data_IF_600371610788
#
_entry.id   IF_600371610788
#
_cell.length_a   1.000
_cell.length_b   1.000
_cell.length_c   1.000
_cell.angle_alpha   90.00
_cell.angle_beta   90.00
_cell.angle_gamma   90.00
#
_symmetry.space_group_name_H-M   'P 1'
#
loop_
_entity.id
_entity.type
_entity.pdbx_description
1 polymer ?
#
# COMPACT_ATOMS: atom_id res chain seq x y z
N UNK A 1 6.78 -37.68 -50.51
CA UNK A 1 7.81 -37.39 -49.66
C UNK A 1 9.69 -36.65 -50.40
N UNK A 2 10.46 -36.63 -49.77
CA UNK A 2 11.53 -36.42 -50.86
C UNK A 2 12.27 -37.48 -51.14
N UNK A 3 12.78 -37.49 -52.56
CA UNK A 3 13.90 -38.87 -52.76
C UNK A 3 15.15 -38.23 -53.14
N UNK A 4 15.80 -39.35 -53.16
CA UNK A 4 16.95 -39.32 -53.91
C UNK A 4 17.30 -39.42 -54.89
N UNK A 5 18.43 -39.28 -55.59
CA UNK A 5 18.88 -39.48 -57.48
C UNK A 5 18.46 -40.43 -57.87
N UNK A 6 18.27 -41.66 -57.06
CA UNK A 6 18.03 -42.85 -57.93
C UNK A 6 16.48 -43.42 -57.42
N UNK A 7 16.05 -42.18 -56.98
CA UNK A 7 14.54 -42.39 -56.70
C UNK A 7 13.87 -43.07 -55.33
N UNK A 8 15.02 -43.31 -54.61
CA UNK A 8 14.88 -43.88 -53.36
C UNK A 8 14.09 -43.68 -52.09
N UNK A 9 13.09 -42.77 -51.28
CA UNK A 9 12.31 -42.39 -50.64
C UNK A 9 13.79 -42.20 -49.09
N UNK A 10 14.08 -40.54 -49.02
CA UNK A 10 14.56 -40.10 -47.77
C UNK A 10 13.93 -40.18 -46.97
N UNK A 11 12.68 -39.43 -47.07
CA UNK A 11 11.77 -39.22 -45.57
C UNK A 11 10.85 -37.54 -45.57
N UNK A 12 9.74 -37.25 -44.86
CA UNK A 12 9.20 -35.96 -44.92
C UNK A 12 10.94 -34.85 -44.84
N UNK A 13 10.50 -33.85 -45.88
CA UNK A 13 11.29 -32.78 -45.73
C UNK A 13 12.94 -33.07 -46.27
N UNK A 14 14.03 -34.09 -46.39
CA UNK A 14 14.96 -34.68 -46.68
C UNK A 14 14.97 -34.82 -48.12
N UNK A 15 15.68 -34.07 -49.01
CA UNK A 15 16.14 -34.64 -50.56
C UNK A 15 17.53 -34.07 -50.86
N UNK A 16 17.68 -34.97 -52.22
CA UNK A 16 19.32 -35.90 -52.99
C UNK A 16 19.52 -33.99 -53.67
N UNK A 17 19.83 -33.42 -53.76
CA UNK A 17 20.58 -32.22 -54.79
C UNK A 17 21.64 -33.13 -55.63
N UNK A 18 21.38 -31.76 -56.98
CA UNK A 18 22.12 -32.47 -58.42
C UNK A 18 23.23 -32.72 -58.41
N UNK A 19 24.31 -31.72 -57.17
CA UNK A 19 25.67 -31.95 -57.02
C UNK A 19 26.11 -33.23 -56.11
N UNK A 20 24.88 -33.63 -55.55
CA UNK A 20 24.97 -35.23 -54.66
C UNK A 20 25.30 -35.09 -53.66
N UNK A 21 24.86 -33.38 -52.80
CA UNK A 21 24.83 -33.12 -51.62
C UNK A 21 23.04 -33.85 -51.28
N UNK A 22 22.64 -33.56 -49.37
CA UNK A 22 21.74 -34.28 -49.00
C UNK A 22 21.23 -32.67 -49.06
N UNK A 23 19.90 -32.24 -48.89
CA UNK A 23 19.38 -31.12 -48.25
C UNK A 23 18.07 -31.47 -47.20
N UNK A 24 18.05 -30.79 -45.97
CA UNK A 24 16.79 -31.17 -45.32
C UNK A 24 15.85 -30.03 -45.32
N UNK A 25 15.05 -29.77 -45.23
CA UNK A 25 14.21 -27.81 -44.68
C UNK A 25 13.22 -28.51 -43.66
N UNK A 26 13.19 -27.54 -42.80
CA UNK A 26 12.56 -27.65 -42.05
C UNK A 26 11.75 -25.60 -41.75
N UNK A 27 10.50 -25.93 -41.15
CA UNK A 27 10.07 -24.26 -40.40
C UNK A 27 10.71 -24.48 -39.35
N UNK A 28 11.28 -23.35 -39.19
CA UNK A 28 11.74 -22.84 -37.45
C UNK A 28 10.36 -22.19 -36.88
N UNK A 29 10.54 -22.23 -35.56
CA UNK A 29 9.18 -21.85 -34.90
C UNK A 29 8.63 -20.68 -35.32
N UNK A 30 9.32 -19.63 -35.70
CA UNK A 30 8.76 -18.53 -36.03
C UNK A 30 8.32 -18.14 -37.41
N UNK A 31 7.89 -19.42 -38.15
CA UNK A 31 7.55 -19.94 -39.27
C UNK A 31 8.66 -19.30 -40.73
N UNK A 32 9.67 -19.10 -40.28
CA UNK A 32 10.84 -18.96 -41.54
C UNK A 32 11.49 -20.67 -41.95
N UNK A 33 11.38 -20.23 -43.45
CA UNK A 33 11.99 -22.03 -43.85
C UNK A 33 13.40 -21.73 -44.21
N UNK A 34 14.13 -22.69 -43.12
CA UNK A 34 15.42 -22.95 -43.01
C UNK A 34 15.78 -24.58 -43.79
N UNK A 35 17.08 -24.34 -44.18
CA UNK A 35 17.92 -25.45 -44.82
C UNK A 35 19.35 -26.05 -44.01
N UNK A 36 19.13 -27.21 -43.73
CA UNK A 36 20.37 -27.96 -43.70
C UNK A 36 21.09 -29.11 -44.62
N UNK A 37 22.57 -28.80 -44.63
CA UNK A 37 23.24 -29.67 -46.24
C UNK A 37 24.08 -30.24 -45.32
N UNK A 38 24.35 -31.69 -45.88
CA UNK A 38 25.38 -32.46 -45.80
C UNK A 38 25.80 -33.33 -46.85
N UNK A 39 27.01 -34.04 -47.05
CA UNK A 39 27.18 -34.97 -47.47
C UNK A 39 26.78 -36.63 -47.54
N UNK A 40 27.07 -36.63 -46.68
CA UNK A 40 25.79 -38.28 -45.97
C UNK A 40 24.44 -37.60 -45.22
N UNK A 41 23.56 -38.93 -45.75
CA UNK A 41 22.30 -38.87 -45.19
C UNK A 41 22.42 -38.74 -43.31
N UNK A 42 23.01 -39.46 -43.22
CA UNK A 42 22.89 -39.37 -41.42
C UNK A 42 23.70 -37.79 -40.95
N UNK A 43 24.56 -37.15 -41.83
CA UNK A 43 25.37 -35.89 -40.84
C UNK A 43 23.50 -35.19 -41.79
N UNK A 44 23.11 -35.18 -42.45
CA UNK A 44 22.04 -33.98 -42.38
C UNK A 44 20.85 -34.53 -41.44
N UNK A 45 20.60 -36.07 -41.36
CA UNK A 45 19.46 -36.47 -40.40
C UNK A 45 20.17 -35.65 -39.16
N UNK A 46 21.30 -35.77 -38.42
CA UNK A 46 21.38 -35.32 -37.11
C UNK A 46 21.80 -33.90 -37.27
N UNK A 47 22.07 -33.21 -38.49
CA UNK A 47 21.78 -31.68 -38.06
C UNK A 47 20.85 -31.24 -38.04
N UNK A 48 19.56 -32.35 -38.87
CA UNK A 48 18.46 -31.68 -38.81
C UNK A 48 17.40 -31.55 -37.23
N UNK A 49 17.84 -32.83 -36.96
CA UNK A 49 17.66 -33.41 -35.14
C UNK A 49 18.44 -31.81 -34.61
N UNK A 50 19.81 -31.86 -34.42
CA UNK A 50 20.16 -30.78 -33.71
C UNK A 50 19.35 -29.48 -33.55
N UNK A 51 19.10 -28.77 -35.24
CA UNK A 51 18.45 -27.97 -35.16
C UNK A 51 17.35 -27.57 -34.48
N UNK A 52 16.44 -28.75 -34.69
CA UNK A 52 15.15 -28.74 -34.48
C UNK A 52 14.73 -28.93 -32.83
N UNK A 53 16.46 -29.76 -32.36
CA UNK A 53 15.99 -29.81 -30.42
C UNK A 53 16.42 -28.10 -30.06
N UNK A 54 17.63 -27.64 -30.68
CA UNK A 54 17.66 -26.29 -30.83
C UNK A 54 16.61 -25.40 -30.63
N UNK A 55 15.77 -25.49 -31.75
CA UNK A 55 14.94 -24.74 -31.88
C UNK A 55 14.05 -24.90 -30.90
N UNK A 56 13.57 -25.80 -30.56
CA UNK A 56 12.79 -25.75 -29.59
C UNK A 56 12.93 -25.94 -27.89
N UNK A 57 14.69 -25.97 -27.94
CA UNK A 57 15.13 -26.11 -26.53
C UNK A 57 15.42 -24.56 -26.18
N UNK A 58 15.95 -23.90 -27.22
CA UNK A 58 16.16 -22.02 -26.97
C UNK A 58 14.78 -22.00 -26.11
N UNK A 59 14.40 -21.28 -25.09
CA UNK A 59 13.75 -20.65 -24.63
C UNK A 59 14.73 -19.73 -24.73
N UNK A 60 13.14 -18.40 -25.68
CA UNK A 60 13.77 -17.01 -26.13
C UNK A 60 14.62 -16.43 -25.02
N UNK A 61 15.36 -15.85 -24.81
CA UNK A 61 16.01 -15.00 -23.91
C UNK A 61 16.54 -14.12 -25.03
N UNK A 62 15.61 -13.14 -25.11
CA UNK A 62 15.71 -11.87 -26.45
C UNK A 62 17.74 -11.55 -26.31
N UNK A 63 17.82 -11.19 -25.09
CA UNK A 63 18.89 -10.22 -24.07
C UNK A 63 19.22 -11.04 -23.26
N UNK A 64 20.46 -11.64 -23.63
CA UNK A 64 21.06 -12.95 -21.87
C UNK A 64 21.53 -11.36 -20.85
N UNK A 65 22.20 -10.54 -21.90
CA UNK A 65 23.17 -9.38 -20.91
C UNK A 65 22.44 -8.39 -20.00
N UNK A 66 21.19 -8.51 -20.52
CA UNK A 66 20.26 -7.42 -19.92
C UNK A 66 20.35 -7.78 -18.46
N UNK A 67 20.76 -6.54 -17.87
CA UNK A 67 20.92 -6.37 -16.29
C UNK A 67 19.64 -5.74 -15.67
N UNK A 68 19.51 -6.51 -14.45
CA UNK A 68 17.61 -5.95 -13.59
C UNK A 68 17.89 -4.87 -13.74
N UNK A 69 19.27 -4.00 -13.47
CA UNK A 69 18.98 -2.19 -13.64
C UNK A 69 18.51 -2.17 -14.77
N UNK A 70 18.97 -2.31 -16.29
CA UNK A 70 18.85 -2.23 -17.33
C UNK A 70 17.24 -2.22 -17.37
N UNK A 71 16.70 -3.03 -17.19
CA UNK A 71 15.40 -3.31 -17.20
C UNK A 71 14.12 -2.88 -16.48
N UNK A 72 14.97 -2.41 -15.38
CA UNK A 72 14.48 -1.83 -13.88
C UNK A 72 13.82 -0.25 -14.61
N UNK A 73 15.12 0.54 -15.09
CA UNK A 73 14.50 1.87 -15.74
C UNK A 73 13.51 1.68 -16.97
N UNK A 74 13.80 0.59 -17.77
CA UNK A 74 12.47 0.43 -19.13
C UNK A 74 11.94 0.14 -18.53
N UNK A 75 11.21 -0.59 -17.29
CA UNK A 75 10.08 -1.52 -16.94
C UNK A 75 9.12 -0.35 -16.27
N UNK A 76 10.20 0.29 -15.26
CA UNK A 76 9.35 2.11 -14.87
C UNK A 76 8.68 2.53 -15.64
N UNK A 77 9.56 3.37 -16.61
CA UNK A 77 9.12 4.06 -17.64
C UNK A 77 7.83 4.11 -18.72
N UNK A 78 8.11 2.42 -19.26
CA UNK A 78 6.91 2.09 -19.95
C UNK A 78 5.72 1.63 -18.85
N UNK A 79 6.13 1.03 -18.23
CA UNK A 79 5.00 0.46 -17.81
C UNK A 79 4.04 0.85 -16.48
N UNK A 80 5.02 1.59 -15.86
CA UNK A 80 5.04 1.83 -14.13
C UNK A 80 4.15 3.65 -14.39
N UNK A 81 5.05 4.41 -14.63
CA UNK A 81 5.19 5.82 -14.63
C UNK A 81 3.59 6.11 -15.23
N UNK A 82 3.74 5.82 -16.48
CA UNK A 82 1.96 6.46 -17.35
C UNK A 82 0.65 6.05 -16.47
N UNK A 83 1.10 4.90 -15.74
CA UNK A 83 -0.12 4.39 -14.92
C UNK A 83 -0.27 4.65 -13.51
N UNK A 84 0.63 4.46 -12.50
CA UNK A 84 0.59 4.64 -11.57
C UNK A 84 0.36 6.08 -10.74
N UNK A 85 -0.14 6.46 -9.89
CA UNK A 85 0.35 7.98 -8.65
C UNK A 85 1.75 7.63 -8.78
N UNK A 86 2.31 9.28 -8.46
CA UNK A 86 3.15 9.82 -8.13
C UNK A 86 3.63 9.11 -6.87
N UNK A 87 2.60 9.29 -5.71
CA UNK A 87 3.41 8.55 -4.48
C UNK A 87 3.27 6.73 -4.60
N UNK A 88 2.97 6.37 -5.61
CA UNK A 88 3.05 4.82 -5.62
C UNK A 88 4.50 4.47 -5.69
N UNK A 89 4.64 5.88 -7.16
CA UNK A 89 5.72 5.67 -8.11
C UNK A 89 7.17 5.65 -6.87
N UNK A 90 7.32 6.73 -5.95
CA UNK A 90 8.24 6.98 -4.43
C UNK A 90 7.91 5.29 -4.14
N UNK A 91 6.96 4.46 -3.71
CA UNK A 91 6.79 3.69 -3.02
C UNK A 91 8.00 2.62 -3.68
N UNK A 92 8.03 2.43 -5.46
CA UNK A 92 8.95 1.69 -6.03
C UNK A 92 10.02 1.82 -6.43
N UNK A 93 10.37 3.25 -6.75
CA UNK A 93 11.46 3.83 -6.99
C UNK A 93 11.91 3.18 -5.18
N UNK A 94 12.24 3.92 -3.97
CA UNK A 94 12.46 3.43 -2.98
C UNK A 94 12.74 2.26 -2.61
N UNK A 95 11.62 1.42 -3.11
CA UNK A 95 12.01 -0.04 -2.69
C UNK A 95 13.21 -0.61 -3.91
N UNK A 96 12.87 -0.33 -4.94
CA UNK A 96 14.25 -0.63 -6.01
C UNK A 96 15.58 -0.36 -5.57
N UNK A 97 15.26 0.99 -5.06
CA UNK A 97 17.38 1.64 -4.88
C UNK A 97 17.67 1.43 -3.46
N UNK A 98 16.76 1.54 -2.60
CA UNK A 98 17.12 0.84 -1.04
C UNK A 98 17.71 -0.60 -0.91
N UNK A 99 16.67 -1.61 -1.34
CA UNK A 99 16.62 -2.81 -1.31
C UNK A 99 16.94 -4.05 -2.37
N UNK A 100 16.95 -3.46 -3.68
CA UNK A 100 16.91 -4.18 -4.41
C UNK A 100 18.23 -4.08 -5.12
N UNK A 101 18.42 -2.72 -5.73
CA UNK A 101 19.61 -2.44 -6.76
C UNK A 101 20.73 -2.64 -6.18
N UNK A 102 21.02 -2.65 -4.70
CA UNK A 102 22.29 -2.96 -4.21
C UNK A 102 23.05 -4.74 -3.86
N UNK A 103 21.80 -5.27 -4.36
CA UNK A 103 22.20 -6.90 -4.35
C UNK A 103 21.98 -7.43 -5.70
N UNK A 104 20.68 -7.22 -6.39
CA UNK A 104 20.44 -8.06 -7.61
C UNK A 104 20.79 -6.89 -8.47
N UNK A 105 20.74 -5.71 -8.74
CA UNK A 105 20.48 -4.43 -9.85
C UNK A 105 21.99 -5.02 -10.99
N UNK A 106 22.91 -5.18 -11.10
CA UNK A 106 23.91 -5.32 -11.66
C UNK A 106 24.22 -6.51 -12.17
N UNK A 107 23.48 -7.90 -11.75
CA UNK A 107 23.15 -9.06 -12.37
C UNK A 107 22.01 -9.48 -13.23
N UNK A 108 22.79 -10.07 -14.76
CA UNK A 108 21.60 -10.16 -15.83
C UNK A 108 20.43 -10.93 -15.29
N UNK A 109 19.29 -10.68 -16.00
CA UNK A 109 17.97 -11.67 -15.05
C UNK A 109 17.83 -12.75 -15.63
N UNK A 110 18.92 -13.33 -16.46
CA UNK A 110 19.04 -14.71 -16.85
C UNK A 110 19.55 -15.77 -15.74
N UNK A 111 20.79 -14.81 -15.11
CA UNK A 111 21.22 -15.09 -13.92
C UNK A 111 20.76 -15.50 -12.30
N UNK A 112 19.48 -13.90 -12.39
CA UNK A 112 18.67 -14.23 -11.26
C UNK A 112 17.99 -15.42 -10.57
N UNK A 113 18.29 -16.18 -9.72
CA UNK A 113 17.82 -17.89 -9.01
C UNK A 113 16.65 -17.04 -7.95
N UNK A 114 15.86 -17.87 -7.94
CA UNK A 114 14.99 -17.75 -6.91
C UNK A 114 15.59 -18.13 -5.64
N UNK A 115 16.65 -18.79 -5.11
CA UNK A 115 17.26 -18.82 -3.96
C UNK A 115 18.19 -17.25 -3.71
N UNK A 116 18.91 -16.75 -4.84
CA UNK A 116 19.15 -15.58 -4.35
C UNK A 116 18.45 -14.16 -4.15
N UNK A 117 16.94 -14.49 -4.55
CA UNK A 117 15.91 -13.37 -4.39
C UNK A 117 15.13 -13.85 -2.82
N UNK A 118 15.30 -15.10 -2.27
CA UNK A 118 14.94 -15.91 -1.49
C UNK A 118 15.97 -15.51 -0.16
N UNK A 119 16.96 -15.48 -0.13
CA UNK A 119 18.25 -15.10 0.66
C UNK A 119 17.81 -13.37 0.72
N UNK A 120 18.22 -12.50 -0.15
CA UNK A 120 17.88 -11.16 -0.02
C UNK A 120 16.38 -11.00 0.64
N UNK A 121 15.37 -12.03 0.98
CA UNK A 121 14.01 -11.45 1.80
C UNK A 121 14.14 -11.74 2.69
N UNK A 122 14.63 -12.84 2.87
CA UNK A 122 15.24 -13.27 4.48
C UNK A 122 16.13 -12.34 5.06
N UNK A 123 17.36 -12.02 4.62
CA UNK A 123 17.95 -11.11 4.92
C UNK A 123 17.45 -9.64 5.68
N UNK A 124 16.28 -9.06 4.74
CA UNK A 124 15.63 -8.03 4.89
C UNK A 124 14.74 -8.19 6.37
N UNK A 125 13.81 -9.52 5.79
CA UNK A 125 13.42 -10.41 7.14
C UNK A 125 13.85 -10.39 8.66
N UNK A 126 14.79 -10.29 8.87
CA UNK A 126 15.74 -9.89 9.87
C UNK A 126 15.81 -8.82 10.63
N UNK A 127 15.28 -7.60 9.79
CA UNK A 127 15.43 -5.90 10.13
C UNK A 127 13.94 -5.70 9.75
N UNK A 128 13.16 -5.86 8.88
CA UNK A 128 12.07 -5.24 8.34
C UNK A 128 10.92 -5.97 8.57
N UNK A 129 9.89 -5.21 8.59
CA UNK A 129 8.22 -5.70 8.80
C UNK A 129 7.01 -6.17 7.77
N UNK A 130 7.22 -7.54 8.26
CA UNK A 130 6.71 -8.85 6.78
C UNK A 130 6.07 -7.69 5.91
N UNK A 131 5.48 -6.95 6.01
CA UNK A 131 4.46 -5.93 5.14
C UNK A 131 5.35 -5.22 4.49
N UNK A 132 6.81 -5.19 4.80
CA UNK A 132 8.00 -3.98 4.18
C UNK A 132 8.34 -4.98 3.12
N UNK A 133 8.95 -6.40 3.47
CA UNK A 133 9.24 -7.90 2.76
C UNK A 133 8.53 -7.82 1.98
N UNK A 134 7.13 -8.05 2.25
CA UNK A 134 6.21 -8.04 1.45
C UNK A 134 5.53 -7.17 0.07
N UNK A 135 5.79 -6.01 0.15
CA UNK A 135 6.30 -4.90 -0.63
C UNK A 135 7.49 -4.84 -1.77
N UNK A 136 8.50 -5.57 -1.15
CA UNK A 136 9.97 -5.73 -1.87
C UNK A 136 9.50 -6.73 -2.92
N UNK A 137 9.20 -8.11 -2.17
CA UNK A 137 8.70 -9.05 -2.69
C UNK A 137 7.88 -9.24 -4.18
N UNK A 138 6.61 -8.09 -3.61
CA UNK A 138 5.59 -7.80 -4.63
C UNK A 138 6.37 -6.70 -6.14
N UNK A 139 6.86 -6.00 -5.83
CA UNK A 139 7.86 -5.29 -7.05
C UNK A 139 8.48 -6.09 -7.52
N UNK A 140 9.20 -7.27 -6.83
CA UNK A 140 10.80 -8.16 -7.98
C UNK A 140 9.29 -8.89 -8.61
N UNK A 141 8.40 -9.65 -7.93
CA UNK A 141 7.47 -10.52 -8.94
C UNK A 141 6.88 -9.74 -9.45
N UNK A 142 6.26 -8.65 -9.85
CA UNK A 142 6.13 -7.57 -10.87
C UNK A 142 7.13 -7.37 -11.57
N UNK A 143 8.04 -7.13 -11.73
CA UNK A 143 9.17 -7.02 -12.30
C UNK A 143 9.86 -7.88 -13.39
N UNK A 144 9.50 -9.11 -12.86
CA UNK A 144 10.21 -10.22 -13.37
C UNK A 144 8.86 -10.71 -14.00
N UNK A 145 7.78 -10.48 -13.61
CA UNK A 145 6.82 -11.16 -14.82
C UNK A 145 6.65 -10.50 -15.93
N UNK A 146 7.28 -9.51 -15.96
CA UNK A 146 7.30 -8.46 -17.41
C UNK A 146 7.99 -8.52 -18.17
N UNK A 147 9.52 -9.17 -17.29
CA UNK A 147 10.14 -9.38 -17.86
C UNK A 147 10.11 -10.90 -18.62
N UNK A 148 9.68 -11.78 -18.29
CA UNK A 148 9.01 -13.00 -19.01
C UNK A 148 8.36 -12.86 -20.08
N UNK A 149 7.45 -11.81 -19.84
CA UNK A 149 6.43 -11.43 -20.95
C UNK A 149 6.88 -10.92 -22.48
N UNK A 150 8.43 -9.93 -22.08
CA UNK A 150 8.99 -9.68 -22.97
C UNK A 150 10.29 -10.63 -23.39
N UNK A 151 10.37 -12.36 -22.78
CA UNK A 151 10.66 -12.78 -23.10
C UNK A 151 12.57 -12.96 -22.98
N UNK A 152 12.64 -11.87 -21.59
CA UNK A 152 14.02 -10.98 -21.23
C UNK A 152 14.67 -12.86 -20.16
N UNK A 153 13.41 -13.56 -19.73
CA UNK A 153 13.96 -14.24 -18.66
C UNK A 153 12.78 -15.29 -18.90
N UNK A 154 13.42 -17.06 -18.44
CA UNK A 154 12.39 -18.26 -18.62
C UNK A 154 11.83 -18.21 -17.48
N UNK A 155 11.83 -17.86 -16.10
CA UNK A 155 11.37 -18.15 -15.33
C UNK A 155 11.23 -16.62 -14.08
N UNK A 156 10.13 -16.85 -13.32
CA UNK A 156 10.12 -15.62 -12.28
C UNK A 156 10.66 -16.18 -10.92
N UNK A 157 11.84 -15.43 -10.56
CA UNK A 157 12.01 -15.99 -9.61
C UNK A 157 12.07 -15.54 -7.91
N UNK A 158 10.98 -14.49 -8.19
CA UNK A 158 9.98 -14.38 -7.05
C UNK A 158 9.21 -14.87 -6.97
N UNK A 159 8.63 -15.74 -7.70
CA UNK A 159 6.80 -16.45 -7.52
C UNK A 159 7.26 -17.08 -6.43
N UNK A 160 6.06 -17.52 -5.61
CA UNK A 160 6.24 -18.01 -4.92
C UNK A 160 6.85 -18.63 -3.83
N UNK A 161 7.65 -17.57 -3.13
CA UNK A 161 8.60 -17.36 -2.02
C UNK A 161 8.02 -16.65 -0.65
N UNK A 162 7.96 -18.00 0.34
CA UNK A 162 7.63 -17.15 1.25
C UNK A 162 7.81 -16.58 2.25
N UNK A 163 7.44 -15.38 2.94
CA UNK A 163 8.13 -14.37 3.16
C UNK A 163 8.56 -14.46 4.96
N UNK A 164 9.57 -14.15 5.16
CA UNK A 164 9.62 -14.21 6.99
C UNK A 164 9.77 -12.45 6.87
N UNK A 165 9.43 -11.57 8.20
CA UNK A 165 9.53 -10.56 8.92
C UNK A 165 9.10 -10.49 9.99
N UNK A 166 9.37 -9.14 10.78
CA UNK A 166 8.54 -8.85 11.94
C UNK A 166 7.27 -8.64 12.13
N UNK A 167 6.81 -8.77 12.93
CA UNK A 167 5.33 -9.06 13.28
C UNK A 167 4.67 -7.83 13.37
N UNK A 168 3.25 -7.41 12.81
CA UNK A 168 2.79 -6.34 12.84
C UNK A 168 2.86 -5.45 14.45
N UNK A 169 3.26 -4.22 14.74
CA UNK A 169 3.21 -3.92 15.66
C UNK A 169 1.60 -3.53 15.68
N UNK A 170 0.75 -3.73 16.96
CA UNK A 170 -0.45 -3.56 17.59
C UNK A 170 -0.87 -2.22 17.34
N UNK A 171 -1.84 -2.11 16.91
CA UNK A 171 -2.63 -0.36 16.68
C UNK A 171 -2.72 0.14 17.84
N UNK A 172 -1.99 1.21 18.13
CA UNK A 172 -1.75 2.40 19.16
C UNK A 172 -3.01 3.20 19.25
N UNK A 173 -3.55 2.91 20.17
CA UNK A 173 -4.83 3.72 20.64
C UNK A 173 -4.16 4.35 21.89
N UNK A 174 -4.90 6.32 22.05
CA UNK A 174 -4.30 6.12 23.08
C UNK A 174 -5.79 5.86 24.62
N UNK A 175 -4.66 5.51 25.34
CA UNK A 175 -5.95 5.45 26.69
C UNK A 175 -6.55 6.48 27.49
N UNK A 176 -7.75 6.26 28.32
CA UNK A 176 -8.06 7.06 28.40
C UNK A 176 -7.25 8.62 29.58
N UNK A 177 -6.27 8.17 30.23
CA UNK A 177 -4.81 8.62 30.84
C UNK A 177 -4.27 9.13 30.26
N UNK A 178 -3.98 8.64 28.69
CA UNK A 178 -2.61 9.65 27.67
C UNK A 178 -3.87 10.43 27.11
N UNK A 179 -4.80 10.17 26.75
CA UNK A 179 -5.77 11.23 26.05
C UNK A 179 -5.72 12.23 26.71
N UNK A 180 -5.87 12.09 28.03
CA UNK A 180 -6.56 13.31 29.51
C UNK A 180 -5.64 13.92 29.56
N UNK A 181 -4.40 13.30 29.00
CA UNK A 181 -3.19 14.26 30.37
C UNK A 181 -2.31 14.80 28.63
N UNK A 182 -2.47 14.20 27.51
CA UNK A 182 -2.37 14.79 26.22
C UNK A 182 -2.99 16.24 25.62
N UNK A 183 -4.39 16.03 26.04
CA UNK A 183 -5.32 17.26 25.48
C UNK A 183 -5.54 17.95 27.03
N UNK A 184 -4.85 17.80 27.79
CA UNK A 184 -4.67 18.91 28.91
C UNK A 184 -3.26 19.91 28.79
N UNK A 185 -2.07 18.91 28.51
CA UNK A 185 -0.74 19.58 27.77
C UNK A 185 -0.69 20.69 27.07
N UNK A 186 -1.96 19.99 25.98
CA UNK A 186 -1.69 20.51 24.34
C UNK A 186 -2.86 21.97 24.83
N UNK A 187 -3.75 21.90 25.77
CA UNK A 187 -4.41 23.32 25.82
C UNK A 187 -3.30 24.65 26.05
N UNK A 188 -4.04 25.31 25.02
CA UNK A 188 -3.39 26.53 24.96
C UNK A 188 -2.20 26.61 23.63
N UNK A 189 -2.13 25.48 23.25
CA UNK A 189 -1.29 25.35 22.03
C UNK A 189 -1.87 25.72 21.21
N UNK A 190 -1.56 26.42 19.49
CA UNK A 190 -2.00 26.45 18.77
C UNK A 190 -2.68 25.49 17.72
N UNK A 191 -2.07 24.28 17.78
CA UNK A 191 -3.11 23.00 16.97
C UNK A 191 -3.91 22.41 18.42
N UNK A 192 -4.64 22.78 19.30
CA UNK A 192 -5.13 22.21 20.28
C UNK A 192 -6.51 22.05 19.61
N UNK A 193 -7.41 23.15 18.61
CA UNK A 193 -8.81 22.90 18.50
C UNK A 193 -8.74 21.84 16.90
N UNK A 194 -7.17 21.82 16.49
CA UNK A 194 -6.72 19.92 15.06
C UNK A 194 -7.05 19.36 15.97
N UNK A 195 -6.32 18.66 17.26
CA UNK A 195 -6.36 17.87 17.61
C UNK A 195 -7.57 17.09 18.36
N UNK A 196 -8.58 18.24 18.73
CA UNK A 196 -9.81 17.94 19.58
C UNK A 196 -11.00 17.45 18.46
N UNK A 197 -10.80 18.28 17.03
CA UNK A 197 -11.36 17.60 16.01
C UNK A 197 -10.93 16.21 15.43
N UNK A 198 -9.92 16.12 15.18
CA UNK A 198 -9.12 14.95 15.01
C UNK A 198 -9.56 13.49 15.79
N UNK A 199 -9.78 13.77 17.35
CA UNK A 199 -9.96 12.67 18.44
C UNK A 199 -11.84 12.55 18.16
N UNK A 200 -12.58 13.86 17.73
CA UNK A 200 -14.02 13.40 17.92
C UNK A 200 -14.56 13.10 16.30
N UNK A 201 -13.75 12.82 15.63
CA UNK A 201 -14.19 12.76 14.01
C UNK A 201 -13.67 11.28 13.15
N UNK A 202 -12.19 11.21 14.35
CA UNK A 202 -11.85 10.00 13.30
C UNK A 202 -10.83 10.39 12.10
N UNK A 203 -11.26 11.72 11.21
CA UNK A 203 -10.90 12.16 10.35
C UNK A 203 -9.54 11.89 9.88
N UNK A 204 -9.06 11.36 8.59
CA UNK A 204 -7.74 11.07 7.89
C UNK A 204 -6.96 12.33 8.33
N UNK A 205 -5.88 12.39 8.87
CA UNK A 205 -4.56 13.58 8.79
C UNK A 205 -4.83 14.45 7.36
N UNK A 206 -4.61 13.67 5.80
CA UNK A 206 -4.88 14.20 4.85
C UNK A 206 -6.67 15.22 4.70
N UNK A 207 -7.41 14.15 5.21
CA UNK A 207 -8.89 14.86 4.94
C UNK A 207 -8.67 16.13 6.05
N UNK A 208 -8.23 15.79 7.09
CA UNK A 208 -8.63 16.63 8.32
C UNK A 208 -7.86 18.07 7.81
N UNK A 209 -6.42 18.01 7.24
CA UNK A 209 -5.70 19.26 6.52
C UNK A 209 -6.47 20.13 5.17
N UNK A 210 -7.38 18.98 4.96
CA UNK A 210 -7.84 19.65 3.72
C UNK A 210 -9.30 20.22 4.26
N UNK A 211 -10.16 20.39 5.17
CA UNK A 211 -11.10 21.41 5.50
C UNK A 211 -11.30 22.12 5.02
N UNK A 212 -12.05 23.24 4.60
CA UNK A 212 -12.18 24.50 4.50
C UNK A 212 -13.79 24.50 5.74
N UNK A 213 -14.04 25.83 5.63
CA UNK A 213 -15.13 26.20 6.23
C UNK A 213 -17.24 26.09 5.63
N UNK A 214 -16.43 25.79 4.04
CA UNK A 214 -17.22 25.26 3.18
C UNK A 214 -17.80 23.85 3.23
N UNK A 215 -16.90 23.01 3.92
CA UNK A 215 -17.01 21.64 4.72
C UNK A 215 -18.24 21.59 5.95
N UNK A 216 -18.20 22.54 6.58
CA UNK A 216 -18.78 22.35 7.72
C UNK A 216 -20.46 22.78 7.59
N UNK A 217 -21.61 21.90 7.98
CA UNK A 217 -22.94 22.54 8.18
C UNK A 217 -22.86 22.54 9.55
N UNK A 218 -23.03 23.96 10.57
CA UNK A 218 -23.57 23.77 11.66
C UNK A 218 -24.88 23.51 12.15
N UNK A 219 -25.65 23.54 11.18
CA UNK A 219 -27.35 23.55 11.30
C UNK A 219 -27.26 21.88 11.45
N UNK A 220 -27.15 21.18 10.57
CA UNK A 220 -27.41 19.32 11.27
C UNK A 220 -25.81 19.17 11.83
N UNK A 221 -24.71 19.63 12.03
CA UNK A 221 -23.58 19.35 12.91
C UNK A 221 -23.38 18.51 12.18
N UNK A 222 -22.48 18.38 11.27
CA UNK A 222 -21.67 17.78 10.02
C UNK A 222 -20.61 18.32 9.55
N UNK A 223 -19.82 17.40 9.23
CA UNK A 223 -18.33 17.51 8.67
C UNK A 223 -18.61 17.02 7.17
N UNK A 224 -18.74 17.55 5.80
CA UNK A 224 -18.43 17.26 4.70
C UNK A 224 -17.28 16.06 4.63
N UNK A 225 -16.50 15.09 3.67
CA UNK A 225 -15.51 14.86 3.74
C UNK A 225 -15.36 14.59 2.37
N UNK A 226 -14.60 15.66 1.26
CA UNK A 226 -14.44 15.78 -0.01
C UNK A 226 -13.46 15.51 -0.57
N UNK A 227 -12.75 15.65 0.00
CA UNK A 227 -11.41 16.15 -0.35
C UNK A 227 -9.75 16.01 0.59
N UNK A 228 -8.77 15.71 0.07
CA UNK A 228 -7.38 15.26 1.07
C UNK A 228 -6.57 16.64 0.57
N UNK A 229 -5.42 16.82 1.01
CA UNK A 229 -4.09 17.93 1.45
C UNK A 229 -3.27 16.42 1.14
N UNK A 230 -2.29 16.90 0.49
CA UNK A 230 -1.23 16.56 -0.07
C UNK A 230 0.21 17.09 -0.43
N UNK A 231 1.19 16.57 0.09
CA UNK A 231 2.47 17.86 -0.25
C UNK A 231 3.28 16.95 -0.85
N UNK A 232 4.14 17.75 -1.93
CA UNK A 232 4.62 16.74 -3.06
C UNK A 232 5.96 17.40 -2.65
N UNK A 233 7.03 16.58 -2.23
CA UNK A 233 8.05 17.24 -2.45
C UNK A 233 9.16 16.75 -3.98
N UNK A 234 10.15 17.88 -4.32
CA UNK A 234 10.63 17.75 -5.32
C UNK A 234 11.56 15.87 -5.50
N UNK A 235 11.36 15.93 -6.04
CA UNK A 235 12.00 14.35 -6.90
C UNK A 235 12.27 14.70 -8.15
N UNK A 236 13.59 14.50 -8.81
CA UNK A 236 14.06 13.96 -9.40
C UNK A 236 13.37 14.18 -10.94
N UNK A 237 11.96 13.14 -11.09
CA UNK A 237 10.99 13.36 -12.08
C UNK A 237 9.69 13.54 -12.01
N UNK A 238 9.46 14.06 -10.62
CA UNK A 238 8.24 15.02 -10.24
C UNK A 238 7.74 16.70 -10.85
N UNK A 239 7.76 17.02 -11.89
CA UNK A 239 7.81 18.71 -11.85
C UNK A 239 6.65 19.73 -11.26
N UNK A 240 5.66 19.02 -10.12
CA UNK A 240 5.15 19.53 -9.34
C UNK A 240 5.50 19.70 -7.90
N UNK A 241 6.02 20.28 -7.42
CA UNK A 241 6.38 20.97 -5.89
C UNK A 241 5.57 21.69 -5.40
N UNK A 242 4.68 21.17 -4.14
CA UNK A 242 3.93 22.00 -3.18
C UNK A 242 2.52 20.73 -3.00
N UNK A 243 1.54 21.95 -2.45
CA UNK A 243 0.16 21.36 -2.45
C UNK A 243 -0.38 20.68 -3.09
N UNK A 244 -0.80 19.63 -2.86
CA UNK A 244 -2.23 18.90 -4.29
C UNK A 244 -3.83 18.79 -3.25
N UNK A 245 -4.48 19.48 -3.52
CA UNK A 245 -5.85 19.09 -3.47
C UNK A 245 -6.31 17.62 -3.99
N UNK A 246 -6.68 16.46 -3.33
CA UNK A 246 -7.02 15.36 -4.44
C UNK A 246 -8.03 14.96 -3.76
N UNK A 247 -9.32 14.53 -4.78
CA UNK A 247 -10.90 14.03 -4.42
C UNK A 247 -10.35 12.35 -4.08
N UNK A 248 -11.03 11.86 -3.09
CA UNK A 248 -10.84 10.68 -3.01
C UNK A 248 -11.28 9.74 -4.28
N UNK A 249 -10.32 8.88 -4.31
CA UNK A 249 -10.89 7.86 -5.62
C UNK A 249 -12.10 6.89 -5.58
N UNK A 250 -12.44 5.94 -4.03
CA UNK A 250 -13.67 5.65 -3.22
C UNK A 250 -14.84 6.19 -3.06
N UNK A 251 -15.61 5.84 -3.40
CA UNK A 251 -17.23 6.32 -3.07
C UNK A 251 -17.06 6.65 -1.86
N UNK A 252 -16.46 5.39 -0.84
CA UNK A 252 -16.96 5.61 0.31
C UNK A 252 -15.94 6.21 1.27
N UNK A 253 -15.01 6.80 0.31
CA UNK A 253 -14.26 8.13 1.05
C UNK A 253 -15.52 9.44 0.87
N UNK A 254 -16.27 9.66 0.67
CA UNK A 254 -16.72 10.47 0.14
C UNK A 254 -17.80 10.24 1.16
N UNK A 255 -18.25 11.30 2.15
CA UNK A 255 -19.05 10.81 3.44
C UNK A 255 -19.04 11.96 4.21
N UNK A 256 -20.33 11.44 5.25
CA UNK A 256 -20.55 12.80 6.29
C UNK A 256 -20.52 12.48 7.16
N UNK A 257 -19.40 12.95 8.37
CA UNK A 257 -19.50 12.54 9.34
C UNK A 257 -20.50 13.66 10.84
N UNK A 258 -20.90 13.16 11.63
CA UNK A 258 -21.44 14.00 12.78
C UNK A 258 -20.23 14.72 13.61
N UNK A 259 -21.19 15.33 13.97
CA UNK A 259 -19.88 16.39 15.23
C UNK A 259 -20.71 16.86 16.61
N UNK A 260 -19.82 16.04 17.30
CA UNK A 260 -20.50 16.38 18.80
C UNK A 260 -20.18 17.61 19.14
N UNK A 261 -21.30 18.10 20.76
CA UNK A 261 -20.91 19.49 20.81
C UNK A 261 -19.34 19.96 21.01
N UNK A 262 -18.53 19.06 21.53
CA UNK A 262 -16.86 19.26 21.64
C UNK A 262 -16.26 19.14 20.49
N UNK A 263 -16.48 18.69 19.65
CA UNK A 263 -16.06 19.04 18.09
C UNK A 263 -16.31 20.22 17.55
N UNK A 264 -17.76 20.71 17.71
CA UNK A 264 -18.26 22.18 17.29
C UNK A 264 -17.28 23.44 17.60
N UNK A 265 -17.71 23.27 18.88
CA UNK A 265 -16.87 24.19 19.92
C UNK A 265 -15.55 24.39 19.73
N UNK A 266 -14.95 23.31 19.26
CA UNK A 266 -13.43 23.32 18.67
C UNK A 266 -13.23 23.85 17.49
N UNK A 267 -13.89 23.85 16.44
CA UNK A 267 -14.47 24.36 14.94
C UNK A 267 -14.44 25.82 15.31
N UNK A 268 -15.59 26.04 16.15
CA UNK A 268 -15.67 27.77 16.48
C UNK A 268 -14.91 28.42 16.62
N UNK A 269 -14.06 28.02 17.78
CA UNK A 269 -12.77 28.41 18.24
C UNK A 269 -11.51 28.58 17.07
N UNK A 270 -11.09 27.43 16.24
CA UNK A 270 -10.56 27.70 15.50
C UNK A 270 -10.97 29.05 14.30
N UNK A 271 -12.14 28.62 14.03
CA UNK A 271 -13.06 30.01 12.89
C UNK A 271 -12.77 31.33 13.72
N UNK A 272 -12.23 31.29 15.33
CA UNK A 272 -12.10 32.91 15.69
C UNK A 272 -10.14 33.17 15.64
N UNK A 273 -9.74 31.89 15.58
CA UNK A 273 -8.26 31.63 15.77
C UNK A 273 -7.46 32.18 14.64
N UNK A 274 -8.20 31.89 13.23
CA UNK A 274 -8.07 32.26 11.98
C UNK A 274 -8.19 33.51 11.82
N UNK A 275 -9.07 34.36 12.16
CA UNK A 275 -9.22 35.96 12.34
C UNK A 275 -8.39 36.70 12.73
N UNK A 276 -7.41 36.11 13.57
CA UNK A 276 -6.43 36.09 14.23
C UNK A 276 -5.27 36.63 13.53
N UNK A 277 -4.92 35.96 12.64
CA UNK A 277 -3.87 35.61 11.67
C UNK A 277 -3.67 36.38 10.29
N UNK A 278 -2.61 36.84 10.25
CA UNK A 278 -2.30 37.47 8.63
C UNK A 278 -2.66 36.93 7.81
N UNK A 279 -3.27 38.21 6.59
CA UNK A 279 -4.05 37.59 5.69
C UNK A 279 -2.75 36.86 4.48
N UNK A 280 -3.39 35.83 4.14
CA UNK A 280 -3.16 35.31 3.01
C UNK A 280 -2.88 35.64 1.55
N UNK A 281 -2.04 35.58 0.78
CA UNK A 281 -1.81 35.47 -0.99
C UNK A 281 -1.17 34.00 -1.23
N UNK A 282 -2.75 33.52 -1.76
CA UNK A 282 -2.32 31.69 -2.54
C UNK A 282 -3.22 32.28 -3.58
N UNK A 283 -2.72 31.63 -4.75
CA UNK A 283 -3.13 31.59 -5.84
C UNK A 283 -4.46 30.43 -5.96
N UNK A 284 -4.75 29.51 -4.89
CA UNK A 284 -5.94 28.51 -5.21
C UNK A 284 -6.66 28.82 -4.42
N UNK A 285 -8.20 28.82 -4.67
CA UNK A 285 -9.65 29.07 -3.85
C UNK A 285 -9.31 28.16 -2.96
N UNK A 286 -9.45 27.14 -2.92
CA UNK A 286 -9.49 25.92 -1.88
C UNK A 286 -7.92 26.25 -0.62
N UNK A 287 -6.85 26.61 -1.13
CA UNK A 287 -5.61 26.49 -0.20
C UNK A 287 -6.10 27.67 0.44
N UNK A 288 -6.93 28.87 0.07
CA UNK A 288 -6.37 30.13 0.98
C UNK A 288 -7.91 30.19 1.68
N UNK A 289 -8.51 28.82 2.05
CA UNK A 289 -9.89 28.70 2.67
C UNK A 289 -9.41 27.36 3.94
N UNK A 290 -8.45 27.12 4.07
CA UNK A 290 -8.58 26.22 4.96
C UNK A 290 -8.15 26.27 6.06
N UNK A 291 -9.36 25.66 6.91
CA UNK A 291 -9.66 25.78 8.16
C UNK A 291 -8.25 25.58 9.31
N UNK A 292 -7.75 24.59 9.21
CA UNK A 292 -6.13 24.07 9.80
C UNK A 292 -5.20 24.61 9.13
N UNK A 293 -4.45 25.79 9.59
CA UNK A 293 -3.11 26.47 8.76
C UNK A 293 -1.89 26.03 9.74
N UNK A 294 -0.84 26.89 9.22
CA UNK A 294 0.51 26.62 10.40
C UNK A 294 0.03 28.21 10.90
N UNK A 295 0.99 28.86 11.73
CA UNK A 295 1.09 30.04 12.38
C UNK A 295 1.03 31.28 11.48
N UNK A 296 1.68 31.07 10.25
CA UNK A 296 1.80 32.08 9.08
C UNK A 296 0.43 32.09 8.44
N UNK A 297 0.22 31.63 8.45
CA UNK A 297 -1.25 31.19 7.99
C UNK A 297 -1.13 30.51 6.18
N UNK A 298 -0.81 29.64 6.50
CA UNK A 298 0.14 28.75 5.35
C UNK A 298 -0.61 27.26 5.44
N UNK A 299 -0.69 26.59 4.11
CA UNK A 299 -1.47 25.15 4.28
C UNK A 299 -0.56 24.20 5.73
N UNK A 300 -1.21 23.40 6.36
CA UNK A 300 -0.88 22.60 6.97
C UNK A 300 0.55 21.50 6.55
N UNK A 301 1.73 21.22 6.67
CA UNK A 301 2.16 19.68 6.47
C UNK A 301 2.03 18.94 7.33
N UNK A 302 1.94 17.57 7.21
CA UNK A 302 1.59 16.35 8.21
C UNK A 302 2.71 16.25 8.97
N UNK A 303 4.40 16.52 8.38
CA UNK A 303 5.12 16.47 9.59
C UNK A 303 5.47 17.39 10.37
N UNK A 304 5.05 18.99 10.42
CA UNK A 304 4.98 19.72 10.92
C UNK A 304 3.59 19.27 12.51
N UNK A 305 2.37 19.13 11.96
CA UNK A 305 1.24 18.16 12.98
C UNK A 305 2.22 17.21 13.51
N UNK A 306 3.00 16.31 12.62
CA UNK A 306 3.34 14.76 13.68
C UNK A 306 4.68 15.52 14.56
N UNK A 307 5.04 16.58 14.22
CA UNK A 307 6.29 17.66 15.31
C UNK A 307 5.59 18.33 16.43
N UNK A 308 4.61 18.72 16.22
CA UNK A 308 3.78 19.42 17.30
C UNK A 308 2.78 18.38 17.87
N UNK A 309 2.76 17.29 17.72
CA UNK A 309 2.02 16.09 18.86
C UNK A 309 3.45 15.66 19.60
N UNK A 310 4.59 15.37 18.57
CA UNK A 310 5.81 15.07 19.51
C UNK A 310 6.00 16.20 20.52
N UNK A 311 5.86 17.12 20.35
CA UNK A 311 5.99 18.19 21.45
C UNK A 311 5.62 17.99 22.65
N UNK A 312 4.18 18.15 22.20
CA UNK A 312 3.55 18.03 23.53
C UNK A 312 3.30 16.69 23.95
N UNK A 313 3.16 15.53 23.39
CA UNK A 313 3.78 14.12 24.08
C UNK A 313 5.09 14.40 24.90
N UNK A 314 6.29 15.12 24.33
CA UNK A 314 7.47 15.13 25.30
C UNK A 314 7.28 15.58 26.71
N UNK A 315 6.62 17.22 26.07
CA UNK A 315 6.06 17.77 27.67
C UNK A 315 5.92 16.98 28.64
N UNK A 316 4.78 15.90 27.99
CA UNK A 316 4.03 15.69 29.47
C UNK A 316 4.80 14.43 29.87
N UNK A 317 5.82 13.85 29.18
CA UNK A 317 6.86 12.47 29.49
C UNK A 317 7.61 13.00 30.51
N UNK A 318 7.65 14.49 30.11
CA UNK A 318 8.76 15.42 31.47
C UNK A 318 8.18 15.01 32.58
N UNK A 319 7.22 16.14 32.93
CA UNK A 319 6.67 15.64 33.85
C UNK A 319 6.02 13.87 34.63
N UNK A 320 5.23 13.20 33.64
CA UNK A 320 5.23 11.84 34.15
C UNK A 320 6.81 11.38 34.70
N UNK A 321 7.94 11.50 33.85
CA UNK A 321 8.89 11.19 34.93
C UNK A 321 9.48 11.71 35.96
N UNK A 322 9.51 12.97 35.96
CA UNK A 322 9.46 13.96 37.70
C UNK A 322 8.79 12.92 38.45
N UNK A 323 7.86 12.46 38.40
CA UNK A 323 6.43 11.58 38.76
C UNK A 323 6.57 9.86 38.87
N UNK A 324 7.83 9.56 38.44
CA UNK A 324 8.24 8.16 38.65
C UNK A 324 6.82 7.55 37.27
N UNK A 325 6.24 8.12 36.97
CA UNK A 325 4.96 7.51 36.08
C UNK A 325 5.25 6.88 34.67
N UNK A 326 4.90 5.87 34.47
CA UNK A 326 4.60 5.47 32.62
C UNK A 326 4.79 6.53 31.63
N UNK A 327 5.69 6.52 31.02
CA UNK A 327 6.05 7.38 30.10
C UNK A 327 5.04 7.03 28.46
N UNK A 328 4.40 8.31 28.54
CA UNK A 328 3.48 7.99 27.29
C UNK A 328 3.86 7.55 25.91
N UNK A 329 3.18 6.48 25.32
CA UNK A 329 3.89 5.88 24.18
C UNK A 329 3.82 6.95 23.09
N UNK A 330 5.11 6.40 21.68
CA UNK A 330 4.53 6.77 20.78
C UNK A 330 3.50 6.96 19.82
N UNK A 331 2.80 8.15 19.42
CA UNK A 331 1.69 7.67 18.63
C UNK A 331 1.94 9.01 17.28
N UNK A 332 1.08 8.90 16.30
CA UNK A 332 0.58 9.97 15.37
C UNK A 332 -0.65 10.33 15.22
N UNK A 333 -0.48 11.29 14.30
CA UNK A 333 -1.92 11.98 13.92
C UNK A 333 -3.03 10.75 13.46
N UNK A 334 -2.29 10.18 13.01
CA UNK A 334 -3.49 8.45 12.53
C UNK A 334 -4.05 7.97 14.25
N UNK A 335 -3.38 7.92 14.85
CA UNK A 335 -3.59 7.73 16.42
C UNK A 335 -4.90 8.21 16.82
N UNK A 336 -4.85 9.43 16.58
CA UNK A 336 -6.78 10.24 16.73
C UNK A 336 -7.66 8.93 16.37
N UNK A 337 -7.39 8.76 15.03
CA UNK A 337 -8.39 8.01 14.60
C UNK A 337 -8.84 7.16 15.06
N UNK A 338 -7.94 6.00 15.53
CA UNK A 338 -7.90 4.62 16.28
C UNK A 338 -8.67 4.89 17.74
N UNK A 339 -7.81 5.76 17.94
CA UNK A 339 -8.71 6.20 19.69
C UNK A 339 -10.60 6.84 19.29
N UNK A 340 -10.37 7.87 18.20
CA UNK A 340 -12.14 8.07 17.78
C UNK A 340 -12.56 6.99 17.74
N UNK A 341 -12.20 5.73 16.94
CA UNK A 341 -12.58 4.40 16.64
C UNK A 341 -13.15 3.30 18.23
N UNK A 342 -12.14 3.40 18.91
CA UNK A 342 -12.14 2.40 20.22
C UNK A 342 -12.94 3.52 20.84
N UNK A 343 -13.09 4.78 21.35
CA UNK A 343 -14.11 5.40 22.10
C UNK A 343 -15.76 5.39 21.33
N UNK A 344 -15.90 5.35 19.83
CA UNK A 344 -17.05 4.75 19.76
C UNK A 344 -17.42 3.42 20.33
N UNK A 345 -16.57 2.48 20.04
CA UNK A 345 -16.81 1.01 20.49
C UNK A 345 -16.97 0.77 21.72
N UNK A 346 -16.35 1.43 22.83
CA UNK A 346 -16.74 1.67 24.18
C UNK A 346 -17.93 2.27 24.35
N UNK A 347 -18.54 3.45 23.90
CA UNK A 347 -19.79 3.48 23.99
C UNK A 347 -20.94 3.06 23.56
N UNK A 348 -20.58 1.93 22.88
CA UNK A 348 -21.34 1.12 22.28
C UNK A 348 -21.96 1.71 20.39
N UNK A 349 -21.38 2.10 20.25
CA UNK A 349 -21.69 2.57 18.48
C UNK A 349 -21.47 1.46 17.90
N UNK A 350 -22.60 0.70 16.88
CA UNK A 350 -22.17 0.11 16.15
C UNK A 350 -21.31 -0.23 14.95
N UNK A 351 -20.78 -1.70 14.65
CA UNK A 351 -19.56 -1.49 13.90
C UNK A 351 -19.39 -0.51 12.51
N UNK A 352 -21.15 -1.13 11.97
CA UNK A 352 -21.36 -0.43 10.65
C UNK A 352 -21.32 1.33 10.63
N UNK A 353 -21.65 1.32 12.04
CA UNK A 353 -21.87 2.94 11.63
C UNK A 353 -20.44 3.66 12.04
N UNK A 354 -19.94 3.31 12.82
CA UNK A 354 -18.08 3.58 12.99
C UNK A 354 -17.17 2.88 11.62
N UNK A 355 -17.47 2.20 10.98
CA UNK A 355 -17.44 2.09 9.37
C UNK A 355 -17.54 3.08 8.42
N UNK A 356 -18.69 3.73 8.26
CA UNK A 356 -19.28 4.76 7.39
C UNK A 356 -18.50 6.02 8.44
N UNK A 357 -18.44 6.40 9.20
CA UNK A 357 -17.64 7.48 9.74
C UNK A 357 -15.95 7.42 9.42
N UNK A 358 -15.40 6.95 9.40
CA UNK A 358 -14.12 6.52 9.07
C UNK A 358 -14.14 5.89 7.58
N UNK A 359 -14.88 5.58 7.02
CA UNK A 359 -14.50 5.63 5.33
C UNK A 359 -13.68 4.57 5.24
N UNK A 360 -13.69 3.51 5.71
CA UNK A 360 -13.24 2.16 5.72
C UNK A 360 -13.98 1.34 4.58
N UNK A 361 -13.28 1.25 3.46
CA UNK A 361 -13.52 0.28 1.93
C UNK A 361 -14.04 -1.40 2.83
N UNK A 362 -13.00 -1.52 3.57
CA UNK A 362 -13.05 -3.51 3.75
C UNK A 362 -13.46 -2.81 5.45
N UNK A 363 -14.57 -3.80 5.78
CA UNK A 363 -14.98 -3.88 7.24
C UNK A 363 -13.99 -4.80 8.38
N UNK A 364 -13.54 -5.41 7.92
CA UNK A 364 -12.02 -5.97 8.60
C UNK A 364 -11.16 -4.85 9.32
N UNK A 365 -11.03 -4.00 8.64
CA UNK A 365 -10.12 -3.12 9.20
C UNK A 365 -10.76 -2.21 10.54
N UNK A 366 -12.17 -2.05 10.33
CA UNK A 366 -13.04 -1.49 11.83
C UNK A 366 -13.15 -2.85 12.76
N UNK A 367 -13.50 -3.97 11.99
CA UNK A 367 -13.21 -5.36 13.16
C UNK A 367 -12.07 -5.45 14.11
N UNK A 368 -10.91 -5.30 13.19
CA UNK A 368 -9.87 -5.65 13.92
C UNK A 368 -9.17 -4.93 15.51
N UNK A 369 -9.69 -3.43 15.23
CA UNK A 369 -9.98 -2.57 16.40
C UNK A 369 -10.78 -2.76 17.27
N UNK A 370 -12.09 -3.06 17.29
CA UNK A 370 -13.51 -3.25 17.55
C UNK A 370 -13.22 -4.77 18.34
N UNK A 371 -12.92 -5.59 17.87
CA UNK A 371 -11.99 -7.20 18.87
C UNK A 371 -11.24 -6.84 19.84
N UNK A 372 -10.18 -6.13 19.44
CA UNK A 372 -8.96 -5.50 20.77
C UNK A 372 -10.23 -4.88 21.86
N UNK A 373 -11.06 -4.26 21.44
CA UNK A 373 -11.70 -3.12 22.63
C UNK A 373 -12.95 -4.74 23.49
N UNK A 374 -13.39 -5.01 22.62
CA UNK A 374 -14.08 -6.25 23.17
C UNK A 374 -13.25 -7.41 24.10
N UNK A 375 -12.55 -7.47 23.49
CA UNK A 375 -11.14 -8.43 24.73
C UNK A 375 -11.30 -8.36 26.42
N UNK A 376 -11.64 -6.63 26.13
CA UNK A 376 -11.75 -5.90 27.84
C UNK A 376 -13.18 -6.29 28.43
N UNK A 377 -14.13 -6.90 27.50
CA UNK A 377 -15.73 -7.16 27.83
C UNK A 377 -16.08 -8.30 27.71
N UNK A 378 -15.01 -9.44 27.62
CA UNK A 378 -15.68 -10.56 27.10
C UNK A 378 -16.48 -11.15 28.51
N UNK A 379 -15.82 -10.79 29.65
CA UNK A 379 -16.89 -11.19 30.72
C UNK A 379 -18.18 -10.67 30.83
N UNK A 380 -18.31 -9.26 30.68
CA UNK A 380 -19.49 -8.71 31.05
C UNK A 380 -20.18 -9.11 30.34
N UNK A 381 -19.78 -9.07 28.85
CA UNK A 381 -21.08 -9.75 27.58
C UNK A 381 -21.52 -10.58 27.86
N UNK A 382 -20.78 -11.91 28.46
CA UNK A 382 -21.65 -13.24 28.78
C UNK A 382 -22.47 -12.81 29.69
N UNK A 383 -22.09 -11.83 30.46
CA UNK A 383 -23.58 -11.54 31.88
C UNK A 383 -24.71 -10.77 31.20
N UNK A 384 -24.89 -10.41 30.01
CA UNK A 384 -25.54 -9.75 29.24
C UNK A 384 -26.71 -10.91 28.75
N UNK A 385 -26.11 -12.16 28.15
CA UNK A 385 -26.54 -13.15 28.26
C UNK A 385 -27.33 -13.72 28.87
N UNK A 386 -26.89 -13.94 30.51
CA UNK A 386 -27.14 -14.52 31.45
C UNK A 386 -28.89 -14.02 31.58
N UNK A 387 -28.82 -12.28 31.54
CA UNK A 387 -30.24 -11.75 31.53
C UNK A 387 -31.37 -12.20 30.82
N UNK A 388 -30.82 -12.00 29.46
CA UNK A 388 -31.60 -12.72 28.33
C UNK A 388 -32.12 -14.29 28.42
N UNK A 389 -31.48 -14.54 28.22
CA UNK A 389 -31.90 -16.64 28.75
C UNK A 389 -32.44 -16.89 30.01
N UNK A 390 -32.34 -15.80 31.05
CA UNK A 390 -33.38 -15.59 32.41
C UNK A 390 -34.63 -15.65 31.91
N UNK A 391 -34.78 -14.38 30.79
CA UNK A 391 -35.98 -13.76 30.73
C UNK A 391 -36.63 -14.73 29.95
N UNK A 392 -35.86 -15.82 28.69
CA UNK A 392 -36.66 -17.34 28.32
C UNK A 392 -37.03 -17.59 29.01
N UNK A 393 -36.04 -18.30 30.15
CA UNK A 393 -36.25 -19.49 31.31
C UNK A 393 -37.39 -18.96 32.21
N UNK A 394 -37.69 -17.78 31.94
CA UNK A 394 -39.21 -17.65 33.06
C UNK A 394 -40.25 -17.60 32.15
N UNK A 395 -39.68 -17.00 31.01
CA UNK A 395 -41.22 -16.94 30.08
C UNK A 395 -42.06 -17.92 30.58
N UNK A 396 -42.73 -18.02 31.29
CA UNK A 396 -43.97 -19.04 31.52
C UNK A 396 -44.82 -19.24 30.28
N UNK A 397 -44.16 -19.84 29.48
CA UNK A 397 -45.50 -20.51 28.25
C UNK A 397 -45.80 -21.54 28.35
N UNK A 398 -45.16 -22.66 28.87
CA UNK A 398 -45.00 -24.14 29.35
C UNK A 398 -45.04 -24.32 30.83
N UNK A 399 -45.66 -24.05 31.52
CA UNK A 399 -46.20 -24.58 32.77
C UNK A 399 -47.69 -24.99 33.25
N UNK A 400 -48.55 -25.15 32.29
CA UNK A 400 -49.80 -25.93 32.00
C UNK A 400 -49.69 -26.73 31.08
N UNK A 401 -49.14 -27.98 31.23
CA UNK A 401 -49.55 -29.11 31.05
C UNK A 401 -48.67 -30.43 32.08
N UNK A 402 -49.14 -30.50 32.76
CA UNK A 402 -49.61 -31.67 33.80
C UNK A 402 -50.37 -31.43 34.80
#
# INVERSE_FOLDING_TARGET
MGKDLKGKELGKGISQRKDGRYQARFTDRFGKRRCVYGITLKEVKNALMSEVVDNYSKNNVVDSSMTLDQWYEKWMRVYKEPVLKPSTIRIYIRTYHCYIKPVLGRLPLSSITKLMVTDLLNGLGKRLHKSTVNNIRTVLCDLFSYAMDNDLCTKNPAKGIKIIGTDKRKIVTLSREDQRDFFFMAKGCFYYNLYVVAVNTGLRSGELRALTLDDIDFENNTINVTKTLTYFRKSSKDDFLGYKISIPKTKSSIRTVPMNSICRKAIEDQVQQLNTLPPIDYDSDVLGKLLFVTRNNRPLMDEVLGSSIRTVRNNVNKIRASQNQPLMPKFSAHTFRHTFATRCFEAGIPPKTVQSYLGHTNIQMTMDIYTEVLSDKKMSDIKLLESTMNDINTCRAFQKIS
#
